data_IF_181170525584
#
_entry.id   IF_181170525584
#
_cell.length_a   1.000
_cell.length_b   1.000
_cell.length_c   1.000
_cell.angle_alpha   90.00
_cell.angle_beta   90.00
_cell.angle_gamma   90.00
#
_symmetry.space_group_name_H-M   'P 1'
#
loop_
_entity.id
_entity.type
_entity.pdbx_description
1 polymer ?
#
# COMPACT_ATOMS: atom_id res chain seq x y z
N UNK A 1 15.25 -11.58 -11.44
CA UNK A 1 14.16 -11.96 -12.49
C UNK A 1 13.43 -10.65 -13.17
N UNK A 2 14.09 -10.51 -14.79
CA UNK A 2 13.42 -9.66 -15.61
C UNK A 2 11.84 -10.06 -15.86
N UNK A 3 11.87 -10.94 -16.03
CA UNK A 3 10.75 -11.81 -16.86
C UNK A 3 9.59 -11.14 -15.58
N UNK A 4 9.75 -11.25 -14.35
CA UNK A 4 8.38 -11.37 -13.55
C UNK A 4 7.77 -9.45 -13.70
N UNK A 5 9.31 -8.89 -13.56
CA UNK A 5 9.01 -6.90 -13.62
C UNK A 5 7.89 -6.93 -15.45
N UNK A 6 8.37 -7.60 -16.61
CA UNK A 6 8.00 -7.79 -17.72
C UNK A 6 6.33 -8.07 -17.64
N UNK A 7 6.23 -8.78 -17.07
CA UNK A 7 4.55 -9.12 -16.73
C UNK A 7 3.84 -8.56 -15.85
N UNK A 8 4.29 -7.97 -14.90
CA UNK A 8 4.01 -7.08 -13.66
C UNK A 8 3.86 -5.35 -14.64
N UNK A 9 4.68 -5.15 -15.31
CA UNK A 9 4.39 -4.06 -16.55
C UNK A 9 3.37 -4.21 -17.73
N UNK A 10 3.42 -5.21 -17.93
CA UNK A 10 2.19 -5.56 -18.73
C UNK A 10 1.21 -5.79 -18.54
N UNK A 11 0.35 -6.24 -17.38
CA UNK A 11 -0.51 -6.12 -16.78
C UNK A 11 -1.27 -4.87 -16.21
N UNK A 12 0.17 -3.77 -15.65
CA UNK A 12 -0.51 -2.33 -15.57
C UNK A 12 -1.08 -1.47 -16.76
N UNK A 13 -0.07 -2.01 -17.88
CA UNK A 13 -0.63 -1.41 -19.37
C UNK A 13 -2.00 -2.28 -19.70
N UNK A 14 -2.25 -3.64 -19.35
CA UNK A 14 -3.90 -3.83 -19.97
C UNK A 14 -4.74 -2.87 -18.96
N UNK A 15 -4.36 -2.90 -17.93
CA UNK A 15 -5.55 -2.15 -17.11
C UNK A 15 -5.26 -0.72 -17.47
N UNK A 16 -5.28 0.16 -18.43
CA UNK A 16 -4.92 1.37 -18.71
C UNK A 16 -4.72 1.90 -17.61
N UNK A 17 -2.98 1.29 -16.67
CA UNK A 17 -2.47 2.20 -16.25
C UNK A 17 -1.18 2.73 -16.72
N UNK A 18 -0.68 3.95 -16.93
CA UNK A 18 0.10 4.48 -17.41
C UNK A 18 1.49 3.95 -16.61
N UNK A 19 2.29 3.38 -17.32
CA UNK A 19 3.86 3.43 -16.62
C UNK A 19 5.18 3.90 -17.06
N UNK A 20 5.06 5.23 -17.89
CA UNK A 20 5.89 5.75 -18.08
C UNK A 20 6.78 6.23 -16.69
N UNK A 21 6.51 6.36 -15.70
CA UNK A 21 6.52 6.84 -14.38
C UNK A 21 7.26 5.37 -13.14
N UNK A 22 6.86 4.52 -14.22
CA UNK A 22 7.15 2.92 -13.40
C UNK A 22 8.44 2.08 -13.58
N UNK A 23 9.04 1.98 -12.53
CA UNK A 23 10.14 1.02 -12.65
C UNK A 23 10.08 0.31 -11.92
N UNK A 24 10.14 -1.40 -12.00
CA UNK A 24 10.23 -2.59 -10.97
C UNK A 24 10.94 -3.49 -11.41
N UNK A 25 12.13 -3.31 -10.23
CA UNK A 25 13.23 -4.03 -10.47
C UNK A 25 13.11 -5.19 -9.54
N UNK A 26 12.47 -4.81 -8.35
CA UNK A 26 12.34 -6.77 -7.47
C UNK A 26 11.07 -6.59 -7.11
N UNK A 27 10.56 -7.64 -6.59
CA UNK A 27 8.96 -7.91 -6.25
C UNK A 27 9.22 -7.70 -4.63
N UNK A 28 10.19 -7.22 -3.72
CA UNK A 28 10.60 -7.18 -2.74
C UNK A 28 10.34 -5.50 -2.22
N UNK A 29 10.44 -4.78 -2.91
CA UNK A 29 10.98 -3.04 -2.71
C UNK A 29 11.92 -2.95 -2.26
N UNK A 30 13.13 -3.56 -2.31
CA UNK A 30 14.08 -3.07 -1.47
C UNK A 30 15.29 -2.59 -2.48
N UNK A 31 14.74 -2.86 -3.84
CA UNK A 31 16.05 -1.55 -4.75
C UNK A 31 14.99 -0.37 -4.75
N UNK A 32 16.34 0.31 -4.52
CA UNK A 32 15.99 1.86 -4.52
C UNK A 32 15.55 2.49 -5.80
N UNK A 33 15.70 1.38 -7.08
CA UNK A 33 15.11 1.68 -8.30
C UNK A 33 14.37 1.07 -8.84
N UNK A 34 13.26 0.90 -7.31
CA UNK A 34 11.31 0.69 -7.99
C UNK A 34 11.01 2.14 -7.40
N UNK A 35 10.41 2.21 -8.89
CA UNK A 35 9.37 3.64 -9.06
C UNK A 35 8.15 2.75 -9.26
N UNK A 36 6.89 3.52 -8.37
CA UNK A 36 5.75 3.17 -8.37
C UNK A 36 5.07 4.38 -8.31
N UNK A 37 3.61 4.63 -8.66
CA UNK A 37 2.70 5.81 -8.73
C UNK A 37 2.09 5.34 -7.68
N UNK A 38 1.67 5.91 -6.97
CA UNK A 38 -0.19 5.86 -5.82
C UNK A 38 -1.29 5.32 -6.98
N UNK A 39 -1.11 5.84 -7.53
CA UNK A 39 -2.61 5.60 -8.97
C UNK A 39 -2.40 3.98 -9.40
N UNK A 40 -1.04 3.68 -9.45
CA UNK A 40 -1.06 2.73 -10.16
C UNK A 40 -1.37 1.06 -8.80
N UNK A 41 -0.66 1.68 -7.74
CA UNK A 41 -0.79 0.66 -6.18
C UNK A 41 -2.34 0.43 -5.98
N UNK A 42 -3.06 2.05 -6.36
CA UNK A 42 -4.28 2.05 -5.73
C UNK A 42 -5.48 1.08 -6.52
N UNK A 43 -4.90 0.82 -8.15
CA UNK A 43 -5.59 0.24 -9.42
C UNK A 43 -5.48 -1.32 -9.03
N UNK A 44 -4.02 -1.52 -8.65
CA UNK A 44 -4.36 -2.71 -8.19
C UNK A 44 -4.67 -3.29 -6.69
N UNK A 45 -5.19 -2.84 -6.17
CA UNK A 45 -5.62 -2.94 -4.69
C UNK A 45 -7.20 -3.05 -5.27
N UNK A 46 -7.76 -1.92 -5.86
CA UNK A 46 -9.12 -2.02 -6.84
C UNK A 46 -9.19 -3.08 -7.03
N UNK A 47 -8.45 -3.95 -8.09
CA UNK A 47 -8.66 -4.92 -8.79
C UNK A 47 -8.52 -5.97 -7.75
N UNK A 48 -7.95 -6.20 -6.88
CA UNK A 48 -7.63 -7.89 -6.03
C UNK A 48 -8.92 -8.16 -5.40
N UNK A 49 -9.11 -6.71 -4.78
CA UNK A 49 -10.80 -6.46 -4.69
C UNK A 49 -11.60 -7.47 -5.21
N UNK A 50 -11.76 -6.79 -6.03
CA UNK A 50 -12.97 -7.20 -7.18
C UNK A 50 -12.67 -9.09 -8.20
N UNK A 51 -11.34 -9.22 -7.82
CA UNK A 51 -11.01 -10.49 -8.17
C UNK A 51 -11.21 -11.79 -7.66
N UNK A 52 -11.66 -13.03 -7.88
CA UNK A 52 -11.68 -14.40 -7.72
C UNK A 52 -10.98 -14.69 -6.44
N UNK A 53 -9.56 -14.34 -5.96
CA UNK A 53 -8.98 -14.36 -4.83
C UNK A 53 -8.81 -12.99 -3.51
N UNK A 54 -10.30 -12.32 -4.09
CA UNK A 54 -10.20 -11.30 -2.88
C UNK A 54 -9.86 -11.36 -1.26
N UNK A 55 -10.56 -12.80 -1.17
CA UNK A 55 -10.01 -12.77 0.37
C UNK A 55 -8.98 -13.60 0.75
N UNK A 56 -8.16 -14.27 -0.45
CA UNK A 56 -7.05 -14.35 0.08
C UNK A 56 -5.80 -13.18 0.02
N UNK A 57 -6.12 -12.45 -0.88
CA UNK A 57 -5.12 -11.22 -0.79
C UNK A 57 -5.43 -9.92 0.28
N UNK A 58 -6.82 -10.10 0.96
CA UNK A 58 -7.04 -8.99 2.26
C UNK A 58 -6.62 -9.85 3.25
N UNK A 59 -6.50 -10.94 3.48
CA UNK A 59 -6.24 -12.28 4.64
C UNK A 59 -4.44 -12.00 4.45
N UNK A 60 -3.82 -11.45 3.64
CA UNK A 60 -2.47 -11.62 3.69
C UNK A 60 -2.06 -10.32 3.91
N UNK A 61 -2.90 -9.42 4.39
CA UNK A 61 -2.57 -8.10 4.64
C UNK A 61 -2.21 -7.98 6.01
N UNK A 62 -1.46 -7.53 6.70
CA UNK A 62 -1.54 -6.94 8.35
C UNK A 62 -2.98 -6.31 8.64
N UNK A 63 -3.07 -6.61 10.12
CA UNK A 63 -4.12 -5.95 10.25
C UNK A 63 -3.98 -4.86 11.37
N UNK A 64 -4.36 -3.74 11.50
CA UNK A 64 -4.21 -2.54 12.18
C UNK A 64 -4.70 -2.89 13.74
N UNK A 65 -3.66 -2.52 14.96
CA UNK A 65 -3.58 -3.04 16.18
C UNK A 65 -3.34 -4.46 16.72
N UNK A 66 -3.47 -5.20 15.77
CA UNK A 66 -3.49 -7.11 16.02
C UNK A 66 -2.81 -7.93 15.68
N UNK A 67 -1.95 -7.24 13.82
CA UNK A 67 -1.03 -8.15 13.32
C UNK A 67 0.19 -7.52 12.57
N UNK A 68 1.36 -8.56 12.58
CA UNK A 68 2.51 -8.11 11.76
C UNK A 68 2.92 -6.92 12.05
N UNK A 69 2.82 -5.86 10.78
CA UNK A 69 3.67 -4.63 11.19
C UNK A 69 2.85 -3.57 11.57
N UNK A 70 1.43 -4.16 11.85
CA UNK A 70 0.78 -3.14 12.38
C UNK A 70 0.09 -2.95 13.47
N UNK A 71 0.56 -4.60 14.23
CA UNK A 71 0.30 -4.50 15.64
C UNK A 71 0.17 -3.83 17.11
N UNK A 72 1.06 -2.84 17.08
CA UNK A 72 1.51 -1.69 17.61
C UNK A 72 1.08 -0.37 17.38
N UNK A 73 0.19 -0.35 15.87
CA UNK A 73 -0.21 0.94 15.53
C UNK A 73 -2.06 1.36 15.25
N UNK A 74 -2.17 2.24 14.56
CA UNK A 74 -3.71 2.62 14.56
C UNK A 74 -4.63 1.93 15.78
N UNK A 75 -4.57 2.23 17.16
CA UNK A 75 -5.11 1.95 18.14
C UNK A 75 -6.51 2.48 18.40
N UNK A 76 -6.92 3.38 17.69
CA UNK A 76 -8.42 3.79 17.80
C UNK A 76 -9.07 3.17 16.68
N UNK A 77 -8.39 2.42 15.78
CA UNK A 77 -9.18 2.21 14.19
C UNK A 77 -8.80 0.49 13.90
N UNK A 78 -8.10 -0.02 15.53
CA UNK A 78 -8.26 -1.75 15.50
C UNK A 78 -8.89 -2.42 15.05
N UNK A 79 -8.71 -3.09 14.18
CA UNK A 79 -9.22 -4.27 12.94
C UNK A 79 -9.97 -3.25 11.25
N UNK A 80 -9.65 -1.84 11.82
CA UNK A 80 -10.60 -1.33 10.64
C UNK A 80 -9.38 -0.77 9.35
N UNK A 81 -8.06 -1.25 9.31
CA UNK A 81 -7.62 -1.06 8.73
C UNK A 81 -6.42 -2.14 8.44
N UNK A 82 -6.74 -2.71 6.76
CA UNK A 82 -5.92 -4.06 6.17
C UNK A 82 -4.76 -3.63 5.56
N UNK A 83 -3.63 -3.32 5.70
CA UNK A 83 -2.65 -2.58 4.91
C UNK A 83 -0.90 -3.19 5.10
N UNK A 84 -0.24 -2.98 3.81
CA UNK A 84 1.12 -3.31 3.66
C UNK A 84 1.77 -2.05 3.80
N UNK A 85 2.72 -2.60 4.61
CA UNK A 85 3.80 -1.56 5.06
C UNK A 85 5.09 -1.61 3.97
N UNK A 86 5.55 -0.21 3.93
CA UNK A 86 6.85 -0.23 3.26
C UNK A 86 7.77 0.50 4.22
N UNK A 87 9.07 0.33 4.16
CA UNK A 87 10.08 1.07 5.19
C UNK A 87 11.24 0.86 4.93
N UNK A 88 12.00 1.71 4.08
CA UNK A 88 13.51 1.49 3.46
C UNK A 88 14.64 2.80 3.91
N UNK A 89 15.51 3.16 3.99
CA UNK A 89 15.96 4.72 4.28
C UNK A 89 15.62 5.52 3.46
N UNK A 90 15.21 6.84 4.16
CA UNK A 90 14.02 8.24 3.39
C UNK A 90 12.56 7.77 2.70
N UNK A 91 12.46 6.42 3.13
CA UNK A 91 11.24 6.47 2.37
C UNK A 91 10.31 5.06 3.42
N UNK A 92 9.19 5.63 3.59
CA UNK A 92 8.27 5.44 4.24
C UNK A 92 6.73 5.19 3.83
N UNK A 93 5.61 3.93 3.27
CA UNK A 93 4.93 3.45 2.83
C UNK A 93 3.45 3.04 3.46
N UNK A 94 2.35 3.21 3.17
CA UNK A 94 1.34 2.07 3.82
C UNK A 94 0.46 2.11 2.84
N UNK A 95 -0.11 1.13 2.06
CA UNK A 95 -1.29 0.89 1.07
C UNK A 95 -2.10 0.00 1.60
N UNK A 96 -3.61 -0.12 1.19
CA UNK A 96 -4.33 -1.12 1.73
C UNK A 96 -5.80 -0.31 1.40
N UNK A 97 -6.49 -0.70 2.52
CA UNK A 97 -8.12 -0.83 2.69
C UNK A 97 -8.20 -0.25 4.25
N UNK A 98 -9.21 0.72 4.58
CA UNK A 98 -10.10 1.28 5.35
C UNK A 98 -11.46 0.85 5.21
N UNK A 99 -12.22 0.48 6.58
CA UNK A 99 -13.23 0.34 6.42
C UNK A 99 -13.79 1.46 7.35
N UNK A 100 -14.76 2.29 6.67
CA UNK A 100 -15.61 3.57 7.07
C UNK A 100 -17.19 3.41 6.94
N UNK A 101 -17.32 3.09 8.00
CA UNK A 101 -19.11 2.51 8.42
C UNK A 101 -19.42 1.22 7.65
N UNK A 102 -19.78 1.31 6.20
CA UNK A 102 -20.39 -0.05 5.57
C UNK A 102 -19.11 0.23 4.20
N UNK A 103 -18.64 1.15 4.04
CA UNK A 103 -17.68 1.48 3.15
C UNK A 103 -16.79 1.43 3.35
N UNK A 104 -15.48 0.56 2.11
CA UNK A 104 -14.08 0.48 1.97
C UNK A 104 -13.38 0.97 0.95
N UNK A 105 -12.57 2.23 2.04
CA UNK A 105 -11.93 2.59 0.93
C UNK A 105 -10.56 1.95 0.75
N UNK A 106 -10.18 1.51 -0.49
CA UNK A 106 -8.33 1.93 -1.05
C UNK A 106 -7.29 3.07 -0.89
N UNK A 107 -6.33 3.24 -0.39
CA UNK A 107 -5.56 3.51 0.02
C UNK A 107 -4.21 3.62 -0.35
N UNK A 108 -3.68 4.80 -0.53
CA UNK A 108 -1.50 4.90 -0.94
C UNK A 108 -1.79 5.79 -0.47
N UNK A 109 -0.54 5.49 0.59
CA UNK A 109 0.61 6.97 1.03
C UNK A 109 2.18 6.50 0.95
N UNK A 110 2.95 7.19 0.23
CA UNK A 110 4.65 7.25 0.24
C UNK A 110 4.88 8.66 0.12
N UNK A 111 5.81 8.56 1.19
CA UNK A 111 6.36 9.31 1.76
C UNK A 111 8.45 9.00 0.91
N UNK A 112 8.39 9.78 0.18
CA UNK A 112 9.92 9.67 -0.41
C UNK A 112 10.65 10.89 0.58
N UNK A 113 12.22 10.91 0.18
CA UNK A 113 13.20 11.60 0.79
C UNK A 113 12.85 12.66 2.38
N UNK A 114 12.52 11.31 3.19
CA UNK A 114 11.95 12.05 4.55
C UNK A 114 13.22 12.07 5.02
N UNK A 115 14.37 12.72 4.88
CA UNK A 115 15.47 13.49 5.51
C UNK A 115 15.73 13.35 7.03
N UNK A 116 14.44 13.67 7.54
CA UNK A 116 14.10 13.93 9.18
C UNK A 116 14.20 15.59 9.88
N UNK A 117 13.41 15.45 10.57
CA UNK A 117 12.46 15.93 12.15
C UNK A 117 11.60 15.90 12.42
N UNK A 118 11.09 14.56 11.98
CA UNK A 118 9.55 14.29 12.44
C UNK A 118 9.18 12.25 12.50
N UNK A 119 8.11 11.99 13.29
CA UNK A 119 7.83 10.68 12.80
C UNK A 119 6.96 10.83 11.30
N UNK A 120 7.42 10.17 10.42
CA UNK A 120 7.10 9.75 8.97
C UNK A 120 5.52 8.89 9.04
N UNK A 121 5.85 7.84 9.89
CA UNK A 121 5.23 6.77 9.89
C UNK A 121 3.65 7.15 10.87
N UNK A 122 4.18 8.23 11.98
CA UNK A 122 2.92 8.56 12.57
C UNK A 122 2.21 9.76 11.69
N UNK A 123 2.46 10.31 10.73
CA UNK A 123 1.83 11.17 9.89
C UNK A 123 1.18 10.18 8.81
N UNK A 124 2.13 9.34 8.17
CA UNK A 124 1.49 8.54 7.46
C UNK A 124 -0.02 7.52 8.07
N UNK A 125 -0.03 7.02 9.44
CA UNK A 125 -0.28 7.30 10.40
C UNK A 125 -2.02 7.80 10.62
N UNK A 126 -1.78 8.82 10.74
CA UNK A 126 -2.68 10.03 10.85
C UNK A 126 -3.60 9.88 9.69
N UNK A 127 -3.03 10.22 8.52
CA UNK A 127 -3.32 10.42 7.36
C UNK A 127 -4.31 9.06 6.67
N UNK A 128 -3.96 8.20 6.98
CA UNK A 128 -4.57 6.34 7.20
C UNK A 128 -5.84 6.45 8.15
N UNK A 129 -6.09 6.90 9.31
CA UNK A 129 -6.80 6.98 10.11
C UNK A 129 -7.54 7.54 9.60
N UNK A 130 -7.92 9.25 9.12
CA UNK A 130 -8.87 9.51 8.51
C UNK A 130 -9.85 9.30 7.40
N UNK A 131 -9.39 8.07 7.01
CA UNK A 131 -10.27 7.33 6.12
C UNK A 131 -11.60 6.34 6.94
N UNK A 132 -11.13 5.98 7.90
CA UNK A 132 -12.25 5.12 8.53
C UNK A 132 -13.04 6.24 9.86
N UNK A 133 -12.96 7.50 9.96
CA UNK A 133 -13.45 8.32 10.41
C UNK A 133 -14.52 9.01 9.91
N UNK A 134 -14.94 9.26 8.49
CA UNK A 134 -15.43 9.47 7.37
C UNK A 134 -17.01 8.35 7.58
#
# INVERSE_FOLDING_TARGET
>A
DLAGADVMTKWLKDHNITTDQIAIHDGSGLSRLDFVTPEAIGRALVFAAGSKFADVFENSLPIAGQDGTLRGRFKNADGKILAKTGSITYVNSLAGFAQSGKETFAFVIIGNDLTRSGNSTAVIDRAASLFVEN
#
